data_IF_522964354302
#
_entry.id   IF_522964354302
#
_cell.length_a   1.000
_cell.length_b   1.000
_cell.length_c   1.000
_cell.angle_alpha   90.00
_cell.angle_beta   90.00
_cell.angle_gamma   90.00
#
_symmetry.space_group_name_H-M   'P 1'
#
loop_
_entity.id
_entity.type
_entity.pdbx_description
1 polymer ?
#
# COMPACT_ATOMS: atom_id res chain seq x y z
N UNK A 1 19.33 27.11 -0.39
CA UNK A 1 18.86 26.38 -1.84
C UNK A 1 17.50 25.66 -0.63
N UNK A 2 16.33 26.39 -1.57
CA UNK A 2 14.64 26.08 -0.56
C UNK A 2 14.55 24.64 -0.76
N UNK A 3 14.28 24.13 0.69
CA UNK A 3 13.47 23.04 0.96
C UNK A 3 11.63 22.53 -0.03
N UNK A 4 12.09 22.94 -1.09
CA UNK A 4 10.53 22.52 -1.76
C UNK A 4 10.47 21.16 -1.17
N UNK A 5 9.59 20.56 0.28
CA UNK A 5 9.32 19.98 0.92
C UNK A 5 8.32 19.04 -0.06
N UNK A 6 8.56 17.69 -0.74
CA UNK A 6 8.05 17.37 -1.76
C UNK A 6 6.43 17.39 -1.27
N UNK A 7 5.81 17.88 -2.03
CA UNK A 7 4.27 17.60 -1.69
C UNK A 7 3.52 16.65 -2.03
N UNK A 8 3.01 16.04 -1.19
CA UNK A 8 2.37 15.19 -0.67
C UNK A 8 0.62 15.13 -1.15
N UNK A 9 -0.53 14.47 -1.15
CA UNK A 9 -1.32 14.16 -1.13
C UNK A 9 -1.92 12.68 -0.98
N UNK A 10 -3.20 12.55 -0.07
CA UNK A 10 -3.75 11.04 0.09
C UNK A 10 -4.48 11.03 -0.90
N UNK A 11 -4.98 9.66 -0.97
CA UNK A 11 -5.67 8.76 -1.51
C UNK A 11 -6.74 7.37 -1.04
N UNK A 12 -7.49 7.51 -0.67
CA UNK A 12 -8.41 6.65 0.21
C UNK A 12 -8.88 5.46 -1.31
N UNK A 13 -8.50 4.37 -0.88
CA UNK A 13 -8.92 3.27 -2.26
C UNK A 13 -9.21 1.86 -1.84
N UNK A 14 -9.99 1.48 -2.22
CA UNK A 14 -11.05 0.18 -1.85
C UNK A 14 -9.61 -1.09 -1.69
N UNK A 15 -9.65 -1.82 -0.58
CA UNK A 15 -8.57 -2.67 -0.14
C UNK A 15 -8.38 -3.79 -1.50
N UNK A 16 -7.10 -4.10 -1.63
CA UNK A 16 -6.78 -5.44 -2.24
C UNK A 16 -7.54 -6.79 -1.25
N UNK A 17 -7.13 -6.47 0.14
CA UNK A 17 -7.85 -7.64 0.67
C UNK A 17 -8.43 -6.70 2.79
N UNK A 18 -9.12 -7.71 3.34
CA UNK A 18 -9.70 -6.80 4.23
C UNK A 18 -10.77 -5.83 4.46
N UNK A 19 -10.94 -5.51 5.77
CA UNK A 19 -12.09 -4.61 5.93
C UNK A 19 -11.47 -2.76 5.89
N UNK A 20 -10.30 -2.74 5.86
CA UNK A 20 -9.88 -1.38 6.12
C UNK A 20 -9.44 -0.49 4.50
N UNK A 21 -9.97 0.70 4.49
CA UNK A 21 -9.26 1.12 3.02
C UNK A 21 -7.83 1.56 3.23
N UNK A 22 -7.16 1.59 2.14
CA UNK A 22 -5.89 1.72 1.80
C UNK A 22 -5.45 3.03 0.94
N UNK A 23 -4.80 3.77 2.60
CA UNK A 23 -4.26 4.91 2.50
C UNK A 23 -3.38 5.21 1.70
N UNK A 24 -3.12 5.72 -0.09
CA UNK A 24 -2.12 5.86 -0.86
C UNK A 24 -1.69 6.99 -0.44
N UNK A 25 -0.12 7.06 -0.68
CA UNK A 25 0.43 8.53 -0.96
C UNK A 25 0.98 8.89 -2.54
N UNK A 26 0.26 10.06 -2.84
CA UNK A 26 0.89 10.24 -4.29
C UNK A 26 2.13 11.61 -4.24
N UNK A 27 2.40 11.91 -5.11
CA UNK A 27 3.33 13.00 -5.27
C UNK A 27 2.71 14.00 -6.08
N UNK A 28 2.66 15.36 -5.59
CA UNK A 28 2.25 16.92 -6.16
C UNK A 28 1.23 17.12 -5.85
N UNK A 29 0.22 17.79 -6.36
CA UNK A 29 -0.71 18.72 -6.37
C UNK A 29 -1.67 17.51 -6.16
N UNK A 30 -3.09 17.56 -5.16
CA UNK A 30 -4.41 16.89 -6.22
C UNK A 30 -4.62 17.13 -7.07
N UNK A 31 -5.00 16.36 -8.18
CA UNK A 31 -5.67 16.73 -9.67
C UNK A 31 -7.34 16.81 -9.03
N UNK A 32 -7.53 17.21 -10.40
CA UNK A 32 -9.51 16.80 -10.38
C UNK A 32 -9.83 15.28 -9.76
N UNK A 33 -10.75 15.43 -9.72
CA UNK A 33 -11.71 13.81 -9.29
C UNK A 33 -11.81 13.15 -11.09
N UNK A 34 -11.87 12.44 -10.70
CA UNK A 34 -11.82 11.04 -12.05
C UNK A 34 -10.72 11.02 -13.09
N UNK A 35 -9.26 11.65 -11.88
CA UNK A 35 -8.00 11.47 -12.71
C UNK A 35 -7.82 10.32 -12.19
N UNK A 36 -6.67 9.48 -13.16
CA UNK A 36 -5.82 8.27 -12.75
C UNK A 36 -4.63 9.06 -12.11
N UNK A 37 -4.02 8.39 -11.28
CA UNK A 37 -2.73 8.34 -10.57
C UNK A 37 -1.97 7.69 -10.19
N UNK A 38 -0.70 8.03 -9.87
CA UNK A 38 0.13 6.42 -9.97
C UNK A 38 0.56 6.87 -8.42
N UNK A 39 0.37 5.87 -7.45
CA UNK A 39 0.68 5.83 -5.78
C UNK A 39 2.43 5.64 -5.66
N UNK A 40 2.89 6.30 -5.11
CA UNK A 40 4.47 5.97 -4.61
C UNK A 40 4.43 4.28 -4.35
N UNK A 41 3.98 3.45 -4.31
CA UNK A 41 3.89 2.00 -4.25
C UNK A 41 3.65 1.31 -5.56
N UNK A 42 3.26 2.17 -6.79
CA UNK A 42 3.30 2.16 -7.98
C UNK A 42 1.53 1.77 -8.70
N UNK A 43 1.04 1.67 -7.23
CA UNK A 43 -0.77 1.35 -8.02
C UNK A 43 -1.17 2.46 -8.60
N UNK A 44 -1.87 2.12 -10.08
CA UNK A 44 -2.96 3.46 -10.40
C UNK A 44 -3.93 3.27 -9.33
N UNK A 45 -4.81 4.51 -8.97
CA UNK A 45 -6.23 5.03 -8.65
C UNK A 45 -6.31 6.27 -9.07
N UNK A 46 -7.99 6.25 -8.72
CA UNK A 46 -9.10 7.09 -9.51
C UNK A 46 -8.76 7.85 -8.26
N UNK A 47 -8.73 9.64 -8.33
CA UNK A 47 -8.71 10.72 -7.69
C UNK A 47 -10.53 10.85 -7.44
N UNK A 48 -10.69 10.33 -6.30
CA UNK A 48 -12.39 10.43 -5.75
C UNK A 48 -12.11 10.52 -4.08
N UNK A 49 -13.25 11.17 -4.25
CA UNK A 49 -14.08 10.96 -2.48
C UNK A 49 -13.65 9.72 -1.81
N UNK A 50 -13.00 9.95 -0.36
CA UNK A 50 -12.87 8.43 0.29
C UNK A 50 -14.14 7.63 0.47
N UNK A 51 -14.23 6.00 -0.25
CA UNK A 51 -15.45 5.31 -0.90
C UNK A 51 -16.22 5.38 0.80
N UNK A 52 -17.81 5.44 0.76
CA UNK A 52 -18.37 4.67 1.87
C UNK A 52 -18.16 3.79 2.26
N UNK A 53 -18.30 3.83 3.76
CA UNK A 53 -17.56 2.06 4.52
C UNK A 53 -18.64 1.30 4.17
N UNK A 54 -19.27 1.27 3.46
CA UNK A 54 -20.50 0.07 3.22
C UNK A 54 -20.04 -0.46 1.88
N UNK A 55 -19.29 -2.00 2.02
CA UNK A 55 -19.31 -2.49 0.76
C UNK A 55 -19.94 -3.74 0.77
N UNK A 56 -21.06 -4.00 0.34
CA UNK A 56 -21.98 -4.49 0.22
C UNK A 56 -22.69 -5.38 1.57
N UNK A 57 -23.81 -4.25 2.04
CA UNK A 57 -25.16 -4.37 2.63
C UNK A 57 -24.94 -5.20 4.21
N UNK A 58 -23.62 -6.37 4.73
CA UNK A 58 -23.85 -6.83 5.17
C UNK A 58 -22.17 -6.86 6.16
N UNK A 59 -20.88 -6.15 4.83
CA UNK A 59 -19.68 -5.72 5.22
C UNK A 59 -19.47 -4.44 5.70
N UNK A 60 -18.92 -3.76 6.72
CA UNK A 60 -18.69 -2.71 6.79
C UNK A 60 -16.99 -2.79 6.79
N UNK A 61 -16.65 -1.26 5.72
CA UNK A 61 -15.23 -1.28 6.27
C UNK A 61 -15.11 0.31 7.45
N UNK A 62 -14.30 -0.61 8.22
CA UNK A 62 -14.70 0.01 9.92
C UNK A 62 -13.11 1.03 10.01
N UNK A 63 -12.34 1.29 8.99
CA UNK A 63 -11.50 2.02 9.73
C UNK A 63 -10.57 1.90 8.36
N UNK A 64 -9.96 3.29 8.31
CA UNK A 64 -8.29 3.37 6.80
C UNK A 64 -7.29 3.15 7.80
N UNK A 65 -6.36 2.49 6.92
CA UNK A 65 -5.09 2.64 7.16
C UNK A 65 -3.97 2.75 6.32
N UNK A 66 -2.95 3.28 6.74
CA UNK A 66 -1.91 3.75 5.41
C UNK A 66 -1.52 2.69 4.72
N UNK A 67 -1.08 2.53 3.40
CA UNK A 67 -0.50 1.77 2.53
C UNK A 67 0.73 1.68 3.16
N UNK A 68 1.16 0.75 3.47
CA UNK A 68 3.07 0.19 4.16
C UNK A 68 3.70 0.74 3.37
N UNK A 69 3.44 0.44 2.11
CA UNK A 69 4.40 0.41 0.61
C UNK A 69 4.85 2.07 0.71
N UNK A 70 3.67 2.58 0.36
CA UNK A 70 3.66 4.27 0.50
C UNK A 70 4.63 4.77 1.18
N UNK A 71 4.13 4.30 2.57
CA UNK A 71 5.36 4.90 4.08
C UNK A 71 6.58 4.13 3.58
N UNK A 72 7.09 3.51 3.49
CA UNK A 72 8.15 2.75 3.23
C UNK A 72 9.06 3.70 2.37
N UNK A 73 8.16 4.38 1.27
CA UNK A 73 8.64 4.74 -0.31
C UNK A 73 9.38 6.67 0.19
N UNK A 74 8.15 6.82 1.25
CA UNK A 74 8.24 8.07 1.77
C UNK A 74 8.70 8.16 2.95
N UNK A 75 8.94 7.30 3.72
CA UNK A 75 10.46 7.43 4.80
C UNK A 75 11.68 7.27 4.39
N UNK A 76 11.80 6.27 3.02
CA UNK A 76 13.26 6.00 2.94
C UNK A 76 13.50 5.10 3.97
N UNK A 77 12.38 4.36 4.67
CA UNK A 77 13.06 3.15 5.63
C UNK A 77 12.66 1.91 4.77
N UNK A 78 13.31 1.44 3.94
CA UNK A 78 13.45 0.32 3.24
C UNK A 78 13.87 -1.17 4.13
N UNK A 79 13.30 -0.87 5.30
CA UNK A 79 13.49 -2.50 5.98
C UNK A 79 12.94 -3.62 5.11
N UNK A 80 14.12 -4.77 4.72
CA UNK A 80 13.04 -5.48 3.81
C UNK A 80 12.43 -5.98 4.76
N UNK A 81 11.53 -6.37 4.67
CA UNK A 81 10.69 -8.08 4.54
C UNK A 81 11.48 -8.50 3.65
N UNK A 82 12.79 -8.97 4.37
CA UNK A 82 12.90 -10.49 4.19
C UNK A 82 12.25 -11.86 4.38
N UNK A 83 11.09 -12.31 3.70
CA UNK A 83 10.85 -13.38 3.82
C UNK A 83 12.37 -14.01 4.42
N UNK A 84 12.45 -14.68 5.56
CA UNK A 84 13.29 -15.88 5.56
C UNK A 84 13.01 -16.41 4.45
N UNK A 85 14.03 -16.60 3.54
CA UNK A 85 14.39 -17.19 2.82
C UNK A 85 15.08 -18.49 3.27
N UNK A 86 14.35 -19.38 3.18
CA UNK A 86 15.52 -21.07 3.57
C UNK A 86 16.74 -20.72 3.91
N UNK A 87 17.22 -20.76 3.89
CA UNK A 87 19.23 -21.06 4.08
C UNK A 87 18.96 -22.24 3.01
N UNK A 88 20.57 -22.32 2.52
CA UNK A 88 20.38 -23.51 1.69
C UNK A 88 20.11 -24.96 2.44
N UNK A 89 20.49 -24.68 3.87
CA UNK A 89 19.75 -25.36 4.73
C UNK A 89 18.70 -26.42 4.95
N UNK A 90 17.80 -25.29 5.22
CA UNK A 90 16.48 -25.47 5.43
C UNK A 90 15.80 -26.14 3.76
N UNK A 91 16.29 -26.12 2.58
CA UNK A 91 15.92 -26.66 1.45
C UNK A 91 16.30 -28.12 1.59
N UNK A 92 17.16 -28.22 2.23
CA UNK A 92 17.95 -29.97 1.89
C UNK A 92 17.40 -30.35 3.26
N UNK A 93 17.20 -29.50 4.34
CA UNK A 93 15.92 -30.77 4.95
C UNK A 93 14.72 -31.35 4.40
N UNK A 94 13.86 -29.89 3.96
CA UNK A 94 12.41 -30.12 3.83
C UNK A 94 12.71 -31.99 2.55
N UNK A 95 13.86 -32.07 1.46
CA UNK A 95 14.14 -32.81 0.93
C UNK A 95 14.46 -34.46 1.27
N UNK A 96 14.45 -34.41 2.77
CA UNK A 96 15.46 -35.55 3.71
C UNK A 96 13.71 -35.95 4.30
N UNK A 97 13.15 -35.30 4.63
CA UNK A 97 11.54 -35.79 5.28
C UNK A 97 10.23 -36.23 3.93
N UNK A 98 11.21 -36.95 3.09
CA UNK A 98 10.05 -37.19 1.68
C UNK A 98 10.82 -38.72 1.20
N UNK A 99 12.10 -38.86 1.54
CA UNK A 99 12.63 -40.31 1.51
C UNK A 99 12.22 -41.51 2.53
#
# INVERSE_FOLDING_TARGET
MNRDGERWFLQDALPRAGLCLDRHLIRGSRPAEGTDVITACGVSVVVSPSPDCDVDGDLALFSVRPCWLCVEQATGDSRPYARPRPDAEGMRSLRRNFD
#
